data_IF_482400486966
#
_entry.id   IF_482400486966
#
_cell.length_a   1.000
_cell.length_b   1.000
_cell.length_c   1.000
_cell.angle_alpha   90.00
_cell.angle_beta   90.00
_cell.angle_gamma   90.00
#
_symmetry.space_group_name_H-M   'P 1'
#
loop_
_entity.id
_entity.type
_entity.pdbx_description
1 polymer ?
#
# COMPACT_ATOMS: atom_id res chain seq x y z
N UNK A 1 -61.59 -39.88 -25.18
CA UNK A 1 -61.85 -38.35 -25.41
C UNK A 1 -62.84 -37.88 -24.58
N UNK A 2 -62.23 -36.92 -23.67
CA UNK A 2 -61.23 -35.48 -23.85
C UNK A 2 -60.58 -35.37 -22.13
N UNK A 3 -59.41 -35.21 -22.19
CA UNK A 3 -58.59 -34.54 -21.37
C UNK A 3 -58.88 -32.79 -21.74
N UNK A 4 -58.86 -32.18 -20.35
CA UNK A 4 -58.23 -30.87 -19.70
C UNK A 4 -58.46 -30.81 -18.28
N UNK A 5 -57.03 -30.68 -17.79
CA UNK A 5 -56.74 -29.84 -16.45
C UNK A 5 -56.45 -28.09 -17.26
N UNK A 6 -56.79 -27.90 -16.37
CA UNK A 6 -56.07 -26.24 -16.22
C UNK A 6 -56.07 -25.61 -15.12
N UNK A 7 -55.23 -26.20 -14.00
CA UNK A 7 -55.05 -25.11 -13.01
C UNK A 7 -54.15 -23.90 -13.19
N UNK A 8 -54.87 -22.43 -13.17
CA UNK A 8 -54.07 -20.93 -13.15
C UNK A 8 -54.05 -20.82 -11.21
N UNK A 9 -52.81 -20.59 -10.75
CA UNK A 9 -52.42 -20.35 -9.56
C UNK A 9 -52.03 -18.74 -10.53
N UNK A 10 -52.41 -17.53 -10.41
CA UNK A 10 -51.05 -16.57 -10.79
C UNK A 10 -50.15 -16.54 -9.41
N UNK A 11 -48.77 -17.48 -9.43
CA UNK A 11 -47.73 -17.12 -8.42
C UNK A 11 -47.62 -15.36 -9.10
N UNK A 12 -47.78 -14.75 -7.65
CA UNK A 12 -47.12 -13.13 -7.47
C UNK A 12 -45.39 -13.47 -7.50
N UNK A 13 -45.07 -12.80 -8.31
CA UNK A 13 -43.58 -12.82 -8.07
C UNK A 13 -43.51 -11.61 -8.15
N UNK A 14 -43.38 -10.79 -6.80
CA UNK A 14 -42.88 -9.31 -6.36
C UNK A 14 -41.75 -9.56 -6.73
N UNK A 15 -40.64 -9.40 -7.44
CA UNK A 15 -39.63 -8.88 -7.71
C UNK A 15 -39.53 -7.37 -7.02
N UNK A 16 -39.28 -7.30 -5.83
CA UNK A 16 -38.72 -6.72 -4.84
C UNK A 16 -37.00 -6.45 -5.24
N UNK A 17 -36.79 -5.22 -6.58
CA UNK A 17 -35.88 -4.89 -6.73
C UNK A 17 -35.32 -3.97 -5.71
N UNK A 18 -34.72 -4.85 -4.60
CA UNK A 18 -33.98 -3.49 -3.82
C UNK A 18 -33.30 -2.57 -4.43
N UNK A 19 -33.90 -1.39 -4.47
CA UNK A 19 -32.86 -0.07 -4.98
C UNK A 19 -32.34 0.05 -3.72
N UNK A 20 -30.64 -0.22 -4.04
CA UNK A 20 -29.65 -0.12 -3.40
C UNK A 20 -29.32 1.61 -3.67
N UNK A 21 -30.18 2.60 -2.26
CA UNK A 21 -30.07 3.84 -2.32
C UNK A 21 -28.38 4.23 -2.60
N UNK A 22 -28.55 5.46 -3.31
CA UNK A 22 -27.38 5.69 -3.20
C UNK A 22 -26.67 6.74 -2.25
N UNK A 23 -26.60 5.71 -1.01
CA UNK A 23 -26.02 6.18 0.14
C UNK A 23 -24.28 5.25 0.51
N UNK A 24 -23.51 6.30 0.18
CA UNK A 24 -22.09 6.30 0.93
C UNK A 24 -21.58 6.57 1.92
N UNK A 25 -20.48 6.01 2.20
CA UNK A 25 -19.80 5.18 1.70
C UNK A 25 -20.37 3.65 1.57
N UNK A 26 -19.99 3.02 0.57
CA UNK A 26 -20.97 1.22 0.44
C UNK A 26 -19.44 0.40 1.03
N UNK A 27 -19.89 -0.39 1.85
CA UNK A 27 -18.98 -1.18 2.90
C UNK A 27 -19.30 -2.41 2.35
N UNK A 28 -18.18 -3.00 1.77
CA UNK A 28 -18.69 -4.71 1.77
C UNK A 28 -17.87 -5.84 2.05
N UNK A 29 -18.29 -6.38 2.77
CA UNK A 29 -17.29 -7.82 3.02
C UNK A 29 -17.46 -8.71 1.88
N UNK A 30 -16.34 -9.82 1.91
CA UNK A 30 -15.82 -11.12 1.67
C UNK A 30 -14.99 -11.89 2.12
N UNK A 31 -15.80 -12.86 2.47
CA UNK A 31 -15.36 -14.00 3.37
C UNK A 31 -15.29 -15.37 2.79
N UNK A 32 -15.73 -16.01 1.86
CA UNK A 32 -15.44 -16.63 1.03
C UNK A 32 -15.46 -16.21 0.07
N UNK A 33 -15.24 -17.66 -1.22
CA UNK A 33 -14.80 -17.06 -2.72
C UNK A 33 -13.72 -16.18 -2.69
N UNK A 34 -14.07 -15.57 -3.82
CA UNK A 34 -12.95 -14.75 -4.36
C UNK A 34 -13.77 -13.07 -4.36
N UNK A 35 -12.71 -12.60 -5.04
CA UNK A 35 -12.77 -10.69 -5.38
C UNK A 35 -12.14 -10.16 -5.96
N UNK A 36 -11.99 -9.82 -7.25
CA UNK A 36 -10.90 -9.50 -8.84
C UNK A 36 -9.52 -10.50 -8.04
N UNK A 37 -10.18 -11.34 -8.10
CA UNK A 37 -9.04 -12.81 -8.27
C UNK A 37 -8.58 -13.09 -6.68
N UNK A 38 -8.42 -11.67 -5.77
CA UNK A 38 -8.48 -12.26 -3.94
C UNK A 38 -9.18 -13.32 -3.78
N UNK A 39 -8.00 -14.67 -3.73
CA UNK A 39 -8.68 -15.79 -3.30
C UNK A 39 -9.01 -15.44 -1.58
N UNK A 40 -10.12 -16.03 -0.92
CA UNK A 40 -10.20 -16.56 0.57
C UNK A 40 -9.52 -17.52 0.64
N UNK A 41 -8.38 -17.70 1.55
CA UNK A 41 -7.59 -18.52 2.11
C UNK A 41 -6.23 -18.21 1.43
N UNK A 42 -5.76 -17.86 0.41
CA UNK A 42 -4.71 -17.68 -0.10
C UNK A 42 -3.94 -17.15 0.70
N UNK A 43 -2.44 -17.69 0.78
CA UNK A 43 -1.29 -17.02 1.28
C UNK A 43 -0.67 -15.78 1.31
N UNK A 44 0.10 -15.06 1.86
CA UNK A 44 0.14 -13.56 1.97
C UNK A 44 1.10 -13.87 0.38
N UNK A 45 1.95 -14.27 -0.10
CA UNK A 45 2.79 -14.45 -1.31
C UNK A 45 1.72 -14.86 -2.40
N UNK A 46 1.11 -15.86 -2.49
CA UNK A 46 -0.35 -15.67 -3.16
C UNK A 46 -1.00 -14.39 -3.46
N UNK A 47 -1.41 -13.84 -2.05
CA UNK A 47 -2.51 -12.91 -2.40
C UNK A 47 -1.32 -11.55 -3.00
N UNK A 48 0.12 -11.46 -2.73
CA UNK A 48 0.42 -10.37 -3.32
C UNK A 48 1.00 -10.62 -4.60
N UNK A 49 1.12 -11.99 -5.43
CA UNK A 49 1.24 -12.04 -6.79
C UNK A 49 -0.34 -11.74 -7.50
N UNK A 50 -1.13 -12.11 -6.92
CA UNK A 50 -2.97 -11.74 -7.19
C UNK A 50 -2.93 -9.94 -7.36
N UNK A 51 -2.31 -9.23 -6.63
CA UNK A 51 -1.91 -7.92 -6.25
C UNK A 51 -1.39 -7.41 -7.10
N UNK A 52 -0.32 -8.22 -8.00
CA UNK A 52 0.24 -7.18 -8.66
C UNK A 52 -0.11 -7.36 -10.36
N UNK A 53 -0.66 -8.44 -10.47
CA UNK A 53 -1.97 -8.77 -11.88
C UNK A 53 -3.18 -7.73 -11.68
N UNK A 54 -3.63 -7.31 -9.94
CA UNK A 54 -5.11 -6.80 -10.23
C UNK A 54 -4.49 -5.06 -10.55
N UNK A 55 -3.28 -4.66 -9.66
CA UNK A 55 -2.31 -3.44 -9.78
C UNK A 55 -2.66 -3.32 -11.43
N UNK A 56 -2.21 -3.81 -12.15
CA UNK A 56 -1.92 -3.33 -13.88
C UNK A 56 -3.75 -3.02 -14.53
N UNK A 57 -4.63 -4.24 -13.95
CA UNK A 57 -5.76 -4.14 -14.37
C UNK A 57 -6.79 -3.10 -13.66
N UNK A 58 -6.05 -2.49 -12.38
CA UNK A 58 -6.94 -1.47 -11.70
C UNK A 58 -6.07 -0.10 -11.59
N UNK A 59 -5.05 0.07 -12.04
CA UNK A 59 -3.91 0.72 -12.14
C UNK A 59 -3.32 1.46 -10.92
N UNK A 60 -3.58 0.34 -10.14
CA UNK A 60 -2.45 1.09 -8.46
C UNK A 60 -1.28 0.43 -8.37
N UNK A 61 -0.22 1.02 -7.82
CA UNK A 61 1.22 0.78 -7.85
C UNK A 61 1.72 -0.07 -6.75
N UNK A 62 1.12 0.14 -5.84
CA UNK A 62 1.78 -0.31 -4.28
C UNK A 62 0.08 -0.87 -3.47
N UNK A 63 1.15 -1.34 -2.00
CA UNK A 63 -0.04 -1.90 -0.99
C UNK A 63 1.19 -1.40 0.20
N UNK A 64 -0.30 -0.66 1.01
CA UNK A 64 0.58 -0.23 2.24
C UNK A 64 0.32 -1.82 3.47
N UNK A 65 1.71 -1.71 4.13
CA UNK A 65 1.49 -2.71 5.25
C UNK A 65 0.81 -2.15 6.42
N UNK A 66 -0.25 -2.58 6.68
CA UNK A 66 -0.72 -1.77 7.86
C UNK A 66 -0.53 -2.23 9.25
N UNK A 67 0.24 -1.02 10.12
CA UNK A 67 0.47 -1.29 11.32
C UNK A 67 1.73 -1.54 11.28
N UNK A 68 2.60 -1.27 10.36
CA UNK A 68 3.96 -1.86 10.25
C UNK A 68 4.83 -0.53 11.17
N UNK A 69 5.81 -1.39 12.25
CA UNK A 69 5.96 -0.36 13.16
C UNK A 69 7.33 0.42 12.23
N UNK A 70 7.78 1.56 12.65
CA UNK A 70 9.39 2.43 12.24
C UNK A 70 10.03 1.08 12.85
N UNK A 71 11.46 1.12 12.10
CA UNK A 71 12.43 0.48 12.54
C UNK A 71 13.68 1.02 13.38
N UNK A 72 14.53 0.77 14.38
CA UNK A 72 15.13 1.51 14.89
C UNK A 72 16.58 1.35 14.72
N UNK A 73 17.29 0.56 13.44
CA UNK A 73 18.26 0.24 13.62
C UNK A 73 18.64 0.19 11.94
N UNK A 74 19.85 0.53 10.80
CA UNK A 74 19.76 0.00 10.25
C UNK A 74 19.59 -1.02 10.03
N UNK A 75 20.54 -2.04 10.35
CA UNK A 75 20.70 -3.53 10.63
C UNK A 75 19.20 -4.33 10.30
N UNK A 76 18.46 -3.70 10.86
CA UNK A 76 16.88 -4.64 10.26
C UNK A 76 16.73 -4.05 9.37
N UNK A 77 16.45 -3.31 8.10
CA UNK A 77 16.27 -2.98 6.75
C UNK A 77 17.28 -3.43 5.80
N UNK A 78 18.63 -3.76 6.44
CA UNK A 78 19.51 -4.60 5.25
C UNK A 78 18.86 -5.32 3.98
N UNK A 79 17.94 -5.79 4.23
CA UNK A 79 17.60 -6.92 3.33
C UNK A 79 16.21 -6.20 2.16
N UNK A 80 15.54 -5.01 3.05
CA UNK A 80 14.25 -4.38 2.32
C UNK A 80 14.49 -3.86 1.39
N UNK A 81 15.88 -2.72 1.55
CA UNK A 81 16.19 -1.15 0.77
C UNK A 81 15.97 -1.73 -0.70
N UNK A 82 16.41 -2.50 -1.49
CA UNK A 82 15.96 -2.97 -2.85
C UNK A 82 14.21 -3.14 -3.15
N UNK A 83 13.62 -3.43 -2.57
CA UNK A 83 12.36 -4.11 -2.36
C UNK A 83 11.11 -2.72 -2.04
N UNK A 84 11.69 -1.78 -1.84
CA UNK A 84 10.85 -0.05 -1.51
C UNK A 84 11.44 0.89 -2.68
N UNK A 85 10.73 1.66 -3.10
CA UNK A 85 10.82 2.83 -3.62
C UNK A 85 11.68 4.11 -2.84
N UNK A 86 11.21 4.11 -1.61
CA UNK A 86 11.96 5.21 -0.44
C UNK A 86 12.19 4.41 0.54
N UNK A 87 12.94 5.10 1.87
CA UNK A 87 13.66 5.20 3.18
C UNK A 87 12.75 6.49 3.54
N UNK A 88 11.86 6.70 4.75
CA UNK A 88 11.51 7.95 5.81
C UNK A 88 12.90 7.72 6.94
N UNK A 89 13.70 8.54 7.15
CA UNK A 89 14.30 8.70 8.31
C UNK A 89 13.82 9.91 9.47
N UNK A 90 13.39 9.55 10.39
CA UNK A 90 12.82 10.62 11.37
C UNK A 90 13.18 10.49 12.80
N UNK A 91 13.24 11.52 13.64
CA UNK A 91 13.63 11.54 15.05
C UNK A 91 11.93 10.67 15.77
N UNK A 92 12.71 10.41 16.56
CA UNK A 92 11.57 10.33 17.55
C UNK A 92 10.53 11.19 18.44
N UNK A 93 11.25 12.12 18.63
CA UNK A 93 10.72 13.34 19.04
C UNK A 93 9.70 13.69 18.33
N UNK A 94 8.77 14.03 17.02
CA UNK A 94 8.68 13.94 16.39
C UNK A 94 8.40 15.71 15.13
N UNK A 95 9.93 16.34 15.91
CA UNK A 95 10.61 17.19 15.45
C UNK A 95 10.89 17.16 14.02
N UNK A 96 10.31 17.96 13.07
CA UNK A 96 10.34 18.61 12.05
C UNK A 96 11.61 18.42 11.01
N UNK A 97 12.75 17.57 11.27
CA UNK A 97 13.85 16.85 10.67
C UNK A 97 13.50 15.34 10.41
N UNK A 98 12.73 15.46 9.21
CA UNK A 98 12.78 14.04 8.01
C UNK A 98 13.06 14.15 6.82
N UNK A 99 14.11 13.11 6.36
CA UNK A 99 14.92 12.99 5.39
C UNK A 99 13.94 11.96 4.56
N UNK A 100 14.09 11.85 3.35
CA UNK A 100 12.78 11.27 2.68
C UNK A 100 14.00 11.14 1.40
N UNK A 101 14.38 9.59 1.09
CA UNK A 101 15.28 8.91 0.36
C UNK A 101 14.59 8.49 -0.66
N UNK A 102 14.33 8.47 -1.75
CA UNK A 102 13.36 7.80 -2.99
C UNK A 102 14.85 7.06 -3.80
N UNK A 103 14.28 5.87 -4.66
CA UNK A 103 15.25 5.05 -5.33
C UNK A 103 14.35 4.93 -6.62
N UNK A 104 15.25 4.92 -7.31
CA UNK A 104 14.70 4.70 -8.89
C UNK A 104 15.91 4.18 -9.29
N UNK A 105 16.04 3.05 -10.40
CA UNK A 105 16.60 2.18 -11.19
C UNK A 105 18.18 1.83 -10.54
N UNK A 106 17.89 1.24 -9.00
CA UNK A 106 18.82 0.82 -8.12
C UNK A 106 19.96 1.95 -7.38
N UNK A 107 19.31 3.18 -7.79
CA UNK A 107 20.06 4.57 -7.11
C UNK A 107 19.25 5.28 -6.75
N UNK A 108 19.76 6.04 -5.66
CA UNK A 108 19.00 7.19 -4.75
C UNK A 108 18.44 8.43 -6.31
N UNK A 109 17.57 8.29 -6.28
CA UNK A 109 16.53 9.37 -7.34
C UNK A 109 16.23 10.77 -7.02
N UNK A 110 16.07 10.58 -5.71
CA UNK A 110 16.07 12.07 -4.92
C UNK A 110 16.27 12.19 -3.31
N UNK A 111 16.53 13.26 -2.93
CA UNK A 111 16.26 13.59 -1.15
C UNK A 111 15.56 14.70 -1.14
N UNK A 112 14.79 14.63 -0.04
CA UNK A 112 14.00 15.62 0.72
C UNK A 112 14.26 16.02 2.04
N UNK A 113 14.26 16.75 2.33
CA UNK A 113 14.43 17.15 3.89
C UNK A 113 13.63 17.92 4.38
N UNK A 114 13.31 18.01 5.59
CA UNK A 114 12.48 19.33 6.36
C UNK A 114 11.17 18.79 7.08
N UNK A 115 10.07 19.46 7.36
CA UNK A 115 9.17 19.04 7.91
C UNK A 115 7.91 18.83 7.59
N UNK A 116 6.93 20.12 7.39
CA UNK A 116 6.06 20.08 6.86
C UNK A 116 5.47 19.76 5.27
N UNK A 117 6.74 20.86 4.77
CA UNK A 117 7.01 21.27 3.52
C UNK A 117 8.50 20.54 3.52
N UNK A 118 8.72 19.78 2.27
CA UNK A 118 10.14 18.96 1.90
C UNK A 118 10.78 19.95 0.89
N UNK A 119 12.27 20.32 1.12
CA UNK A 119 12.82 20.70 0.13
C UNK A 119 14.07 19.86 -0.42
N UNK A 120 13.99 19.98 -1.69
CA UNK A 120 14.74 19.26 -2.78
C UNK A 120 16.10 19.07 -2.31
N UNK A 121 17.24 18.52 -1.91
CA UNK A 121 18.21 18.87 -1.78
C UNK A 121 19.88 17.53 -2.55
N UNK A 122 20.42 17.85 -2.46
CA UNK A 122 21.43 16.98 -3.48
C UNK A 122 22.38 15.80 -2.36
N UNK A 123 22.37 15.64 -1.19
CA UNK A 123 22.85 15.18 -0.04
C UNK A 123 22.16 15.38 1.28
N UNK A 124 21.95 14.26 1.80
CA UNK A 124 22.01 14.14 3.35
C UNK A 124 22.81 13.05 4.19
N UNK A 125 23.37 13.74 5.00
CA UNK A 125 22.89 14.89 6.23
C UNK A 125 24.12 15.89 5.30
N UNK A 126 23.70 17.22 5.29
CA UNK A 126 24.34 17.95 5.04
C UNK A 126 25.63 18.59 6.14
N UNK A 127 26.79 18.74 5.28
CA UNK A 127 28.29 18.92 6.36
C UNK A 127 29.05 18.35 6.55
N UNK A 128 28.17 16.70 6.71
CA UNK A 128 28.74 15.33 6.29
C UNK A 128 30.00 14.95 5.63
N UNK A 129 30.82 14.72 5.54
CA UNK A 129 31.49 13.69 4.49
C UNK A 129 31.38 13.11 3.72
N UNK A 130 31.48 13.30 2.41
CA UNK A 130 31.04 12.48 1.55
C UNK A 130 31.15 10.69 1.59
N UNK A 131 31.91 10.10 2.17
CA UNK A 131 32.21 8.68 2.84
C UNK A 131 30.72 8.05 3.47
N UNK A 132 30.46 8.96 4.26
CA UNK A 132 29.06 8.80 5.31
C UNK A 132 27.64 9.50 4.75
N UNK A 133 27.74 10.84 3.64
CA UNK A 133 26.99 11.03 3.41
C UNK A 133 25.74 10.61 1.93
N UNK A 134 24.55 10.46 2.18
CA UNK A 134 23.96 10.18 1.05
C UNK A 134 23.66 11.44 -0.09
N UNK A 135 24.07 11.33 -1.50
CA UNK A 135 24.20 11.72 -2.46
C UNK A 135 22.91 11.42 -3.21
N UNK A 136 22.54 11.92 -4.16
CA UNK A 136 21.79 11.71 -5.41
C UNK A 136 22.66 11.17 -6.61
N UNK A 137 21.84 10.04 -6.96
CA UNK A 137 22.88 9.11 -7.96
C UNK A 137 23.69 8.25 -6.96
N UNK A 138 23.47 7.89 -5.48
CA UNK A 138 24.54 7.17 -4.29
C UNK A 138 23.73 5.95 -5.55
N UNK A 139 24.52 4.31 -5.40
CA UNK A 139 23.81 3.27 -5.78
C UNK A 139 23.14 2.60 -4.37
N UNK A 140 22.18 1.58 -4.50
CA UNK A 140 21.08 1.21 -3.82
C UNK A 140 22.08 0.43 -2.47
N UNK A 141 23.36 -0.24 -3.30
CA UNK A 141 24.18 -1.02 -2.68
C UNK A 141 24.69 -0.70 -1.22
N UNK A 142 24.92 0.65 -1.58
CA UNK A 142 26.31 1.72 -0.95
C UNK A 142 24.87 2.25 0.49
N UNK A 143 23.52 2.24 0.08
CA UNK A 143 23.29 3.10 1.38
C UNK A 143 23.01 1.70 2.79
N UNK A 144 22.98 0.71 2.73
CA UNK A 144 23.09 0.34 4.00
C UNK A 144 24.68 0.83 5.15
N UNK A 145 25.61 0.88 3.84
CA UNK A 145 26.84 1.43 4.93
C UNK A 145 26.63 2.40 5.17
N UNK A 146 26.38 3.65 4.46
CA UNK A 146 25.93 4.99 4.76
C UNK A 146 24.73 5.35 5.99
N UNK A 147 23.95 4.42 5.92
CA UNK A 147 23.37 4.33 7.00
C UNK A 147 23.70 3.87 8.36
N UNK A 148 24.56 3.26 8.41
CA UNK A 148 25.09 2.26 9.68
C UNK A 148 26.43 3.81 10.20
N UNK A 149 26.87 4.28 8.95
CA UNK A 149 27.88 5.42 9.88
C UNK A 149 26.69 6.74 9.77
N UNK A 150 25.89 6.88 8.93
CA UNK A 150 25.15 8.43 9.79
C UNK A 150 24.32 7.74 10.96
N UNK A 151 23.88 6.51 11.56
CA UNK A 151 23.76 5.92 12.94
C UNK A 151 24.88 6.27 13.77
N UNK A 152 25.99 6.55 13.67
CA UNK A 152 26.52 6.99 14.73
C UNK A 152 27.24 7.80 14.63
N UNK A 153 26.42 8.87 13.95
CA UNK A 153 26.23 10.32 14.37
C UNK A 153 25.72 10.76 15.50
N UNK A 154 25.50 11.37 16.87
CA UNK A 154 25.35 11.60 17.50
C UNK A 154 23.64 11.87 17.83
N UNK A 155 23.44 12.99 16.60
CA UNK A 155 22.14 13.36 16.17
C UNK A 155 21.08 12.69 15.47
N UNK A 156 22.04 11.71 14.83
CA UNK A 156 21.08 10.53 14.32
C UNK A 156 21.11 9.09 14.95
N UNK A 157 21.53 9.26 15.78
CA UNK A 157 21.52 8.08 16.54
C UNK A 157 20.34 7.44 16.86
N UNK A 158 19.09 8.31 16.91
CA UNK A 158 17.67 7.77 17.60
C UNK A 158 16.85 8.09 16.23
N UNK A 159 17.32 7.86 15.10
CA UNK A 159 16.33 7.88 13.69
C UNK A 159 15.51 6.76 14.26
N UNK A 160 14.27 6.78 13.61
CA UNK A 160 13.73 5.60 13.20
C UNK A 160 13.63 5.78 11.61
N UNK A 161 13.68 4.48 11.08
CA UNK A 161 13.30 3.76 9.73
C UNK A 161 12.43 3.73 8.84
N UNK A 162 11.27 4.38 8.01
CA UNK A 162 9.92 3.91 7.72
C UNK A 162 10.15 3.77 6.51
N UNK A 163 9.67 2.55 6.07
CA UNK A 163 9.54 1.78 4.92
C UNK A 163 7.84 2.09 4.31
N UNK A 164 8.07 3.00 2.88
CA UNK A 164 6.68 2.89 3.08
C UNK A 164 5.72 1.96 2.26
N UNK A 165 4.65 2.38 1.53
CA UNK A 165 4.12 1.01 0.91
C UNK A 165 4.93 0.42 -0.39
N UNK A 166 4.62 -0.82 -0.20
CA UNK A 166 5.46 -1.77 -0.59
C UNK A 166 4.78 -1.77 -2.29
N UNK A 167 5.74 -1.62 -3.14
CA UNK A 167 5.65 -1.41 -4.27
C UNK A 167 5.48 -3.09 -5.57
N UNK A 168 4.46 -3.19 -6.30
CA UNK A 168 4.02 -4.17 -6.86
C UNK A 168 4.96 -4.35 -8.06
N UNK A 169 6.04 -3.66 -8.59
CA UNK A 169 6.72 -3.56 -9.77
C UNK A 169 7.94 -4.82 -8.95
N UNK A 170 7.86 -5.08 -8.05
CA UNK A 170 8.75 -5.47 -7.11
C UNK A 170 8.36 -6.70 -6.20
N UNK A 171 9.72 -8.17 -6.13
CA UNK A 171 8.91 -9.20 -5.65
C UNK A 171 8.38 -8.50 -4.30
N UNK A 172 7.90 -9.88 -4.34
CA UNK A 172 7.10 -10.31 -2.40
C UNK A 172 8.40 -10.07 -1.50
N UNK A 173 8.11 -8.99 -0.20
CA UNK A 173 8.75 -9.41 0.81
C UNK A 173 8.31 -10.12 1.63
N UNK A 174 9.34 -10.97 2.39
CA UNK A 174 8.62 -11.76 3.28
C UNK A 174 8.58 -11.33 4.62
N UNK A 175 9.20 -10.31 5.44
CA UNK A 175 8.32 -9.05 6.03
C UNK A 175 6.85 -8.94 6.38
N UNK A 176 6.25 -9.01 5.00
CA UNK A 176 5.01 -8.53 4.87
C UNK A 176 3.87 -9.62 5.11
N UNK A 177 4.48 -10.75 5.14
CA UNK A 177 3.73 -12.21 5.98
C UNK A 177 3.49 -11.74 7.29
N UNK A 178 4.14 -11.02 7.80
CA UNK A 178 4.18 -10.94 9.77
C UNK A 178 2.79 -10.09 10.01
N UNK A 179 2.46 -9.71 9.07
CA UNK A 179 1.68 -8.49 9.17
C UNK A 179 -0.42 -8.87 8.90
N UNK A 180 -1.24 -8.96 9.68
CA UNK A 180 -2.29 -9.31 9.48
C UNK A 180 -2.90 -8.54 8.77
N UNK A 181 -2.90 -7.21 8.65
CA UNK A 181 -3.21 -6.50 7.36
C UNK A 181 -2.95 -5.69 6.29
N UNK A 182 -2.90 -5.81 5.33
CA UNK A 182 -2.99 -4.78 4.31
C UNK A 182 -3.67 -4.03 3.88
N UNK A 183 -3.38 -2.78 3.17
CA UNK A 183 -4.54 -2.11 2.20
C UNK A 183 -3.57 -1.67 0.85
N UNK A 184 -4.78 -1.71 0.13
CA UNK A 184 -4.38 -0.50 -0.93
C UNK A 184 -6.43 -0.17 -1.50
N UNK A 185 -5.83 1.44 -2.40
CA UNK A 185 -6.89 1.54 -2.81
C UNK A 185 -6.48 2.08 -4.71
N UNK A 186 -7.90 2.55 -5.21
CA UNK A 186 -7.89 2.37 -6.52
C UNK A 186 -9.05 3.71 -6.97
N UNK A 187 -9.07 4.02 -8.13
CA UNK A 187 -9.81 5.24 -8.69
C UNK A 187 -10.31 4.23 -9.81
N UNK A 188 -11.70 4.60 -10.66
CA UNK A 188 -12.64 4.16 -11.47
C UNK A 188 -13.27 5.67 -12.01
N UNK A 189 -13.17 5.72 -13.19
CA UNK A 189 -13.80 6.84 -14.21
C UNK A 189 -15.53 6.25 -14.08
N UNK A 190 -15.97 7.33 -13.52
CA UNK A 190 -17.62 6.85 -13.23
C UNK A 190 -18.50 7.36 -14.75
N UNK A 191 -18.34 8.76 -14.51
CA UNK A 191 -18.51 9.89 -15.57
C UNK A 191 -17.18 10.71 -15.92
N UNK A 192 -17.79 11.72 -16.79
CA UNK A 192 -17.07 12.65 -16.63
C UNK A 192 -16.98 13.89 -15.78
N UNK A 193 -17.88 13.91 -14.52
CA UNK A 193 -17.69 14.69 -13.64
C UNK A 193 -17.48 13.25 -12.07
N UNK A 194 -17.73 12.43 -12.61
CA UNK A 194 -17.69 11.20 -11.45
C UNK A 194 -16.55 10.37 -11.08
N UNK A 195 -15.29 10.15 -10.08
CA UNK A 195 -14.80 9.21 -9.93
C UNK A 195 -15.14 8.41 -8.92
N UNK A 196 -15.45 7.03 -8.83
CA UNK A 196 -15.28 6.15 -7.71
C UNK A 196 -14.01 6.14 -6.94
N UNK A 197 -14.11 5.88 -5.90
CA UNK A 197 -12.90 5.77 -4.93
C UNK A 197 -13.03 4.23 -4.09
N UNK A 198 -11.85 3.15 -4.39
CA UNK A 198 -12.36 1.78 -3.77
C UNK A 198 -11.05 2.25 -2.55
N UNK A 199 -11.68 1.94 -1.09
CA UNK A 199 -10.71 1.76 -0.37
C UNK A 199 -10.70 -0.36 0.10
N UNK A 200 -9.55 -0.84 0.19
CA UNK A 200 -9.36 -2.32 0.49
C UNK A 200 -8.65 -2.12 1.10
N UNK A 201 -9.19 -3.37 2.71
CA UNK A 201 -8.68 -3.51 3.30
C UNK A 201 -8.51 -5.34 3.43
N UNK A 202 -7.42 -5.91 3.13
CA UNK A 202 -6.89 -7.47 3.53
C UNK A 202 -7.18 -8.19 4.49
N UNK A 203 -7.56 -8.53 5.03
CA UNK A 203 -7.22 -8.98 6.69
C UNK A 203 -6.40 -10.84 6.85
N UNK A 204 -5.67 -10.26 7.53
CA UNK A 204 -5.25 -12.47 6.69
C UNK A 204 -5.15 -12.70 8.98
N UNK A 205 -5.53 -14.30 8.64
CA UNK A 205 -5.49 -15.04 9.89
C UNK A 205 -4.52 -16.19 9.75
N UNK A 206 -3.68 -16.41 10.46
CA UNK A 206 -2.94 -18.25 10.22
C UNK A 206 -1.86 -18.12 9.25
N UNK A 207 -1.59 -16.88 8.28
CA UNK A 207 -1.02 -16.74 7.20
C UNK A 207 -2.08 -16.88 6.31
N UNK A 208 -3.22 -16.57 6.38
CA UNK A 208 -4.31 -16.81 5.04
C UNK A 208 -5.00 -15.74 4.76
N UNK A 209 -5.46 -15.49 4.06
CA UNK A 209 -6.13 -14.10 3.67
C UNK A 209 -7.91 -14.59 4.43
N UNK A 210 -8.68 -13.88 5.19
CA UNK A 210 -9.66 -14.64 5.44
C UNK A 210 -10.98 -13.44 5.50
N UNK A 211 -10.83 -12.53 5.43
CA UNK A 211 -11.37 -11.20 4.97
C UNK A 211 -11.01 -10.06 4.01
N UNK A 212 -11.59 -9.80 3.12
CA UNK A 212 -11.78 -8.64 2.16
C UNK A 212 -12.84 -7.34 2.31
N UNK A 213 -12.03 -6.12 2.85
CA UNK A 213 -13.42 -5.11 3.26
C UNK A 213 -13.06 -3.90 2.35
N UNK A 214 -14.31 -3.75 1.52
CA UNK A 214 -14.00 -2.64 0.13
C UNK A 214 -15.17 -1.76 0.44
N UNK A 215 -14.72 -0.72 0.79
CA UNK A 215 -15.52 0.95 0.81
C UNK A 215 -15.39 1.50 -0.60
N UNK A 216 -16.37 1.48 -1.06
CA UNK A 216 -16.91 2.34 -2.40
C UNK A 216 -17.49 3.51 -1.89
N UNK A 217 -16.84 4.45 -2.30
CA UNK A 217 -17.32 6.39 -2.56
C UNK A 217 -17.49 6.94 -3.80
N UNK A 218 -18.34 7.61 -4.40
CA UNK A 218 -18.37 8.54 -5.20
C UNK A 218 -18.09 10.15 -5.09
N UNK A 219 -17.49 10.76 -5.68
CA UNK A 219 -17.11 11.88 -5.33
C UNK A 219 -17.47 12.48 -7.20
N UNK A 220 -17.83 13.59 -6.81
CA UNK A 220 -18.03 14.61 -8.03
C UNK A 220 -16.49 15.22 -8.47
N UNK A 221 -15.93 15.27 -9.50
CA UNK A 221 -14.19 15.84 -10.07
C UNK A 221 -14.52 17.18 -9.77
N UNK A 222 -14.26 17.59 -9.25
CA UNK A 222 -13.79 19.28 -8.62
C UNK A 222 -12.37 19.47 -9.68
N UNK A 223 -12.78 20.43 -10.67
CA UNK A 223 -11.11 21.13 -11.69
C UNK A 223 -11.22 22.30 -11.16
#
# INVERSE_FOLDING_TARGET
MKKLILLVVPTLFLFFSCEQDDIFPRVKNTTSGEKWTLQIGSSPTEVYNQLQELGIEKEFDAVAIVHRKPFSKPEEIQNYLGLYWAITLQSKSGVVERALIQFNQDKVSSIETGGALLDYISTWPQGTSDEIAIHVNDPIDKMYEKLLAIYQIPTYSDYQIILPDKSLDKPFDPDMANYDEWAFDFSEAISTSKVGRSFVRLFFNNKKLVKITHEYNENEVIN
#
